data_IF_303062934185
#
_entry.id   IF_303062934185
#
_cell.length_a   1.000
_cell.length_b   1.000
_cell.length_c   1.000
_cell.angle_alpha   90.00
_cell.angle_beta   90.00
_cell.angle_gamma   90.00
#
_symmetry.space_group_name_H-M   'P 1'
#
loop_
_entity.id
_entity.type
_entity.pdbx_description
1 polymer ?
#
# COMPACT_ATOMS: atom_id res chain seq x y z
N UNK A 1 27.39 26.65 50.66
CA UNK A 1 26.16 25.68 49.81
C UNK A 1 25.55 26.71 48.55
N UNK A 2 25.88 26.75 47.60
CA UNK A 2 26.04 26.65 46.24
C UNK A 2 26.10 25.59 44.91
N UNK A 3 25.53 25.18 44.46
CA UNK A 3 25.93 23.90 43.17
C UNK A 3 25.23 22.92 43.06
N UNK A 4 23.74 22.99 44.08
CA UNK A 4 23.09 21.30 43.93
C UNK A 4 21.57 21.58 42.49
N UNK A 5 21.58 22.35 42.44
CA UNK A 5 20.43 23.06 41.83
C UNK A 5 20.31 22.96 40.11
N UNK A 6 21.58 22.55 39.43
CA UNK A 6 21.95 22.51 38.04
C UNK A 6 21.82 21.16 37.41
N UNK A 7 21.89 20.21 38.07
CA UNK A 7 21.56 18.72 37.44
C UNK A 7 20.40 18.46 37.47
N UNK A 8 19.77 18.93 38.01
CA UNK A 8 18.17 18.78 37.77
C UNK A 8 17.16 18.76 36.24
N UNK A 9 17.53 20.14 35.64
CA UNK A 9 17.32 20.54 34.71
C UNK A 9 17.95 19.96 33.20
N UNK A 10 19.18 19.33 33.05
CA UNK A 10 19.37 18.75 32.21
C UNK A 10 19.03 17.50 31.72
N UNK A 11 17.99 16.77 32.62
CA UNK A 11 17.83 15.57 32.39
C UNK A 11 16.65 15.33 31.71
N UNK A 12 15.95 16.37 31.31
CA UNK A 12 14.37 16.39 30.96
C UNK A 12 14.80 16.44 29.46
N UNK A 13 15.35 16.65 28.78
CA UNK A 13 15.59 16.93 27.33
C UNK A 13 16.28 15.79 26.45
N UNK A 14 15.67 14.63 26.92
CA UNK A 14 16.39 13.61 26.05
C UNK A 14 15.59 12.84 25.36
N UNK A 15 14.40 12.66 25.28
CA UNK A 15 13.10 11.97 25.35
C UNK A 15 12.33 12.63 23.94
N UNK A 16 13.69 13.14 22.78
CA UNK A 16 13.35 13.36 22.05
C UNK A 16 13.67 12.35 20.61
N UNK A 17 14.45 11.51 21.10
CA UNK A 17 14.95 10.64 19.91
C UNK A 17 13.40 9.58 19.39
N UNK A 18 12.66 9.43 18.35
CA UNK A 18 12.09 9.52 17.15
C UNK A 18 11.75 7.89 17.52
N UNK A 19 10.03 8.02 17.92
CA UNK A 19 9.36 6.56 17.48
C UNK A 19 9.38 6.83 15.58
N UNK A 20 10.79 6.98 14.90
CA UNK A 20 10.43 6.37 13.81
C UNK A 20 11.23 4.60 13.68
N UNK A 21 9.82 4.02 14.10
CA UNK A 21 9.13 2.96 13.46
C UNK A 21 9.13 3.18 11.76
N UNK A 22 9.98 3.35 11.09
CA UNK A 22 10.35 2.95 9.57
C UNK A 22 10.34 1.54 9.36
N UNK A 23 9.15 0.66 10.07
CA UNK A 23 8.93 -0.73 9.18
C UNK A 23 8.58 -0.22 8.05
N UNK A 24 9.35 -0.15 7.12
CA UNK A 24 8.82 -0.28 5.83
C UNK A 24 8.08 -1.27 5.29
N UNK A 25 6.56 -0.93 4.92
CA UNK A 25 5.52 -1.96 4.79
C UNK A 25 6.13 -2.82 3.27
N UNK A 26 6.72 -4.06 3.47
CA UNK A 26 7.48 -4.82 2.53
C UNK A 26 6.32 -5.21 2.11
N UNK A 27 5.73 -4.87 1.10
CA UNK A 27 4.53 -5.42 0.29
C UNK A 27 5.52 -6.64 -0.53
N UNK A 28 4.84 -7.28 -1.14
CA UNK A 28 5.15 -8.20 -1.93
C UNK A 28 5.50 -7.83 -3.26
N UNK A 29 6.34 -7.58 -3.52
CA UNK A 29 6.73 -7.13 -4.86
C UNK A 29 6.02 -7.57 -6.85
N UNK A 30 5.44 -8.96 -5.90
CA UNK A 30 4.20 -8.98 -7.31
C UNK A 30 3.09 -8.11 -7.09
N UNK A 31 2.55 -7.64 -5.76
CA UNK A 31 1.68 -6.70 -5.99
C UNK A 31 2.00 -5.19 -6.58
N UNK A 32 3.08 -5.21 -6.99
CA UNK A 32 3.71 -3.65 -7.36
C UNK A 32 3.55 -3.14 -8.84
N UNK A 33 2.92 -2.20 -8.74
CA UNK A 33 2.80 -2.00 -10.70
C UNK A 33 1.52 -1.37 -10.78
N UNK A 34 1.00 -1.09 -11.75
CA UNK A 34 -0.30 -0.19 -12.81
C UNK A 34 -1.06 -1.37 -12.69
N UNK A 35 -2.11 -1.66 -12.49
CA UNK A 35 -3.12 -2.82 -12.45
C UNK A 35 -4.41 -2.03 -13.38
N UNK A 36 -4.80 -2.86 -14.26
CA UNK A 36 -5.95 -2.28 -14.82
C UNK A 36 -7.09 -3.04 -15.16
N UNK A 37 -8.28 -2.77 -14.26
CA UNK A 37 -9.53 -3.89 -14.52
C UNK A 37 -10.68 -3.07 -15.47
N UNK A 38 -11.56 -4.06 -15.76
CA UNK A 38 -12.47 -3.50 -16.94
C UNK A 38 -13.59 -4.15 -16.31
N UNK A 39 -14.80 -3.33 -16.19
CA UNK A 39 -16.25 -3.90 -15.48
C UNK A 39 -17.24 -3.10 -16.01
N UNK A 40 -18.79 -3.20 -17.10
CA UNK A 40 -19.32 -2.68 -17.69
C UNK A 40 -19.54 -1.14 -18.21
N UNK A 41 -17.97 -1.06 -18.76
CA UNK A 41 -17.95 -0.24 -19.59
C UNK A 41 -17.13 0.87 -18.72
N UNK A 42 -17.25 0.70 -17.48
CA UNK A 42 -16.21 1.41 -16.21
C UNK A 42 -14.74 1.14 -16.76
N UNK A 43 -13.38 1.90 -16.34
CA UNK A 43 -12.42 1.33 -16.10
C UNK A 43 -11.72 1.42 -14.18
N UNK A 44 -10.86 0.72 -13.92
CA UNK A 44 -10.24 0.82 -12.94
C UNK A 44 -8.86 0.46 -12.90
N UNK A 45 -8.37 1.69 -11.99
CA UNK A 45 -6.87 1.65 -11.81
C UNK A 45 -6.65 1.25 -10.28
N UNK A 46 -5.36 0.28 -10.06
CA UNK A 46 -4.75 0.24 -8.73
C UNK A 46 -3.25 -0.01 -9.18
N UNK A 47 -2.80 1.39 -8.24
CA UNK A 47 -1.50 1.93 -8.58
C UNK A 47 -0.63 1.45 -7.48
N UNK A 48 0.56 0.60 -7.34
CA UNK A 48 0.88 0.05 -6.13
C UNK A 48 2.39 0.55 -5.62
N UNK A 49 2.43 0.87 -5.08
CA UNK A 49 4.05 1.56 -4.68
C UNK A 49 4.61 1.06 -3.64
N UNK A 50 5.90 0.41 -3.81
CA UNK A 50 6.72 -0.08 -2.49
C UNK A 50 7.27 2.07 -1.60
N UNK A 51 6.69 3.20 -2.53
CA UNK A 51 7.15 4.17 -1.74
C UNK A 51 5.96 4.55 -1.24
N UNK A 52 6.24 5.09 0.27
CA UNK A 52 4.96 5.24 1.44
C UNK A 52 4.26 6.35 0.80
N UNK A 53 3.03 6.23 0.41
CA UNK A 53 2.06 7.13 0.05
C UNK A 53 1.91 7.75 -1.29
N UNK A 54 2.73 6.61 -2.04
CA UNK A 54 2.96 6.46 -3.58
C UNK A 54 1.71 5.64 -4.47
N UNK A 55 1.00 5.04 -3.57
CA UNK A 55 -0.53 3.81 -3.95
C UNK A 55 -1.52 4.38 -4.28
N UNK A 56 -2.77 4.18 -5.44
CA UNK A 56 -3.57 4.75 -5.60
C UNK A 56 -4.38 3.77 -5.96
N UNK A 57 -5.86 3.98 -5.66
CA UNK A 57 -7.35 3.66 -6.27
C UNK A 57 -7.52 4.53 -7.40
N UNK A 58 -8.17 4.53 -8.51
CA UNK A 58 -8.95 5.33 -9.17
C UNK A 58 -10.19 4.20 -10.08
N UNK A 59 -11.31 4.47 -10.05
CA UNK A 59 -12.74 4.59 -11.38
C UNK A 59 -12.46 5.63 -12.02
N UNK A 60 -12.40 5.55 -13.31
CA UNK A 60 -12.16 6.65 -14.34
C UNK A 60 -13.15 7.51 -14.32
N UNK A 61 -13.28 8.59 -14.25
CA UNK A 61 -13.50 9.86 -14.06
C UNK A 61 -14.30 9.84 -12.76
N UNK A 62 -13.91 9.90 -11.81
CA UNK A 62 -14.08 9.73 -10.06
C UNK A 62 -12.98 10.34 -9.62
N UNK A 63 -13.25 10.45 -8.13
CA UNK A 63 -12.28 10.60 -7.41
C UNK A 63 -10.69 9.81 -7.11
N UNK A 64 -9.94 10.09 -7.12
CA UNK A 64 -8.60 9.55 -6.93
C UNK A 64 -8.18 8.86 -5.65
N UNK A 65 -8.20 7.99 -5.11
CA UNK A 65 -7.81 7.68 -3.34
C UNK A 65 -6.37 7.32 -3.47
N UNK A 66 -5.59 7.94 -3.04
CA UNK A 66 -3.85 7.84 -2.37
C UNK A 66 -4.19 7.75 -0.83
N UNK A 67 -3.29 6.68 -1.16
CA UNK A 67 -2.42 6.30 0.07
C UNK A 67 -1.25 4.95 0.07
N UNK A 68 -0.74 4.89 1.72
CA UNK A 68 0.14 3.55 1.48
C UNK A 68 -0.31 2.36 1.40
N UNK A 69 -0.21 1.69 0.20
CA UNK A 69 -0.54 0.05 -0.25
C UNK A 69 -0.13 -0.83 1.25
N UNK A 70 -1.32 -1.22 1.48
CA UNK A 70 -0.88 -2.64 2.89
C UNK A 70 -1.76 -3.80 2.06
N UNK A 71 -0.96 -5.20 2.24
CA UNK A 71 -1.69 -6.22 2.08
C UNK A 71 -1.85 -6.68 3.49
N UNK A 72 -3.00 -7.34 3.91
CA UNK A 72 -3.00 -8.15 5.03
C UNK A 72 -3.41 -9.61 4.63
N UNK A 73 -2.73 -10.07 4.11
CA UNK A 73 -2.89 -11.52 4.11
C UNK A 73 -3.74 -12.53 4.78
N UNK A 74 -3.72 -12.00 6.26
CA UNK A 74 -4.95 -12.54 7.04
C UNK A 74 -6.52 -12.88 6.58
N UNK A 75 -6.42 -11.45 6.48
CA UNK A 75 -7.88 -10.84 6.29
C UNK A 75 -8.10 -10.97 4.72
N UNK A 76 -7.72 -11.82 3.35
CA UNK A 76 -7.80 -11.29 2.19
C UNK A 76 -7.45 -9.70 1.52
N UNK A 77 -7.03 -8.63 2.22
CA UNK A 77 -7.30 -7.39 2.10
C UNK A 77 -6.19 -7.05 1.41
N UNK A 78 -6.38 -6.08 -0.14
CA UNK A 78 -5.54 -4.86 0.00
C UNK A 78 -6.36 -3.61 0.46
N UNK A 79 -4.94 -2.66 0.91
CA UNK A 79 -6.17 -0.96 1.84
C UNK A 79 -4.87 -0.19 1.00
N UNK A 80 -5.75 0.78 0.43
CA UNK A 80 -5.23 2.29 -0.31
C UNK A 80 -5.83 3.11 0.49
N UNK A 81 -4.97 4.06 1.52
CA UNK A 81 -6.06 5.04 1.91
C UNK A 81 -6.44 4.65 2.61
N UNK A 82 -8.17 4.79 2.29
CA UNK A 82 -9.19 4.76 2.91
C UNK A 82 -9.86 3.74 2.29
N UNK A 83 -9.45 3.30 1.23
CA UNK A 83 -10.42 2.24 0.10
C UNK A 83 -9.69 0.67 1.12
N UNK A 84 -10.61 -0.15 1.16
CA UNK A 84 -10.31 -1.61 1.34
C UNK A 84 -10.75 -2.40 0.06
N UNK A 85 -10.34 -3.61 -0.90
CA UNK A 85 -10.58 -4.26 -1.52
C UNK A 85 -9.94 -5.92 -0.79
N UNK A 86 -11.30 -6.41 -1.18
CA UNK A 86 -11.02 -7.84 -0.79
C UNK A 86 -10.39 -8.71 -2.20
N UNK A 87 -9.13 -9.64 -1.09
CA UNK A 87 -8.75 -10.20 -2.74
C UNK A 87 -9.01 -11.49 -2.55
N UNK A 88 -9.53 -11.91 -3.90
CA UNK A 88 -10.05 -12.91 -3.96
C UNK A 88 -8.87 -14.16 -4.70
N UNK A 89 -7.84 -13.67 -5.50
CA UNK A 89 -7.41 -13.92 -6.41
C UNK A 89 -5.54 -13.36 -5.98
N UNK A 90 -4.62 -13.92 -5.17
CA UNK A 90 -3.43 -12.94 -5.41
C UNK A 90 -2.68 -12.41 -6.67
N UNK A 91 -1.82 -11.85 -7.23
CA UNK A 91 -1.41 -11.38 -7.85
C UNK A 91 -0.24 -13.24 -8.42
N UNK A 92 -0.63 -13.01 -10.11
CA UNK A 92 -0.17 -14.22 -10.57
C UNK A 92 0.28 -14.63 -11.67
N UNK A 93 1.20 -15.08 -12.33
CA UNK A 93 1.20 -15.23 -13.75
C UNK A 93 0.16 -15.97 -14.35
N UNK A 94 -0.15 -15.61 -15.62
CA UNK A 94 -0.90 -16.74 -16.51
C UNK A 94 -0.08 -16.15 -18.07
N UNK A 95 0.51 -17.87 -18.75
CA UNK A 95 0.74 -17.92 -19.92
C UNK A 95 -0.69 -18.07 -20.81
N UNK A 96 -0.31 -17.34 -21.50
CA UNK A 96 -1.82 -17.11 -22.55
C UNK A 96 -1.11 -17.32 -23.98
N UNK A 97 -0.93 -18.38 -24.46
CA UNK A 97 0.32 -18.55 -25.63
C UNK A 97 1.39 -18.22 -26.04
N UNK A 98 2.06 -18.07 -25.10
CA UNK A 98 3.78 -18.03 -25.11
C UNK A 98 3.79 -16.48 -24.50
N UNK A 99 2.88 -15.71 -24.15
CA UNK A 99 2.78 -14.20 -23.37
C UNK A 99 2.52 -14.34 -22.18
N UNK A 100 3.75 -14.18 -20.98
CA UNK A 100 3.33 -14.15 -19.52
C UNK A 100 2.58 -12.66 -18.93
N UNK A 101 1.05 -12.84 -18.62
CA UNK A 101 0.70 -11.37 -18.06
C UNK A 101 0.47 -12.20 -16.61
N UNK A 102 0.23 -10.98 -15.77
CA UNK A 102 0.17 -10.64 -14.38
C UNK A 102 -1.37 -9.89 -14.08
N UNK A 103 -2.43 -11.08 -13.57
CA UNK A 103 -3.44 -11.06 -13.06
C UNK A 103 -3.83 -11.23 -11.49
N UNK A 104 -4.50 -10.26 -10.82
CA UNK A 104 -4.99 -10.40 -9.51
C UNK A 104 -6.90 -10.20 -9.66
N UNK A 105 -7.33 -10.34 -9.18
CA UNK A 105 -9.10 -10.36 -8.55
C UNK A 105 -8.90 -9.51 -7.10
N UNK A 106 -9.68 -8.38 -7.50
CA UNK A 106 -9.83 -7.84 -6.57
C UNK A 106 -11.45 -7.03 -5.98
N UNK A 107 -12.29 -7.75 -5.39
CA UNK A 107 -13.88 -6.87 -5.11
C UNK A 107 -14.29 -7.90 -6.24
N UNK A 108 -13.84 -8.86 -6.82
CA UNK A 108 -14.61 -9.69 -7.31
C UNK A 108 -14.54 -9.13 -9.03
N UNK A 109 -13.28 -8.17 -9.32
CA UNK A 109 -13.05 -7.48 -10.76
C UNK A 109 -11.66 -8.18 -10.82
N UNK A 110 -11.47 -8.59 -12.32
CA UNK A 110 -10.18 -9.05 -12.55
C UNK A 110 -9.68 -7.78 -13.07
N UNK A 111 -7.86 -7.67 -12.76
CA UNK A 111 -7.46 -7.01 -12.57
C UNK A 111 -5.87 -7.35 -13.93
N UNK A 112 -5.44 -6.61 -15.17
CA UNK A 112 -4.28 -6.52 -15.52
C UNK A 112 -3.45 -6.06 -14.99
N UNK A 113 -1.94 -6.13 -14.87
CA UNK A 113 -0.60 -5.75 -14.69
C UNK A 113 0.17 -5.10 -16.21
N UNK A 114 0.40 -3.98 -16.16
CA UNK A 114 0.81 -3.14 -17.30
C UNK A 114 2.51 -3.23 -16.94
#
# INVERSE_FOLDING_TARGET
MKNTCYIIFLLLLTTAFSCDKKQAYKIDENYVGLWTGHENGQVYFVDISQQKGESSYEVQGKEIIYGTAKVDEKNDKLIIGKKELSIETPPHEEDIGGVVRWQMTLDGLEYTRS
#
